data_IF_709810774181
#
_entry.id   IF_709810774181
#
_cell.length_a   1.000
_cell.length_b   1.000
_cell.length_c   1.000
_cell.angle_alpha   90.00
_cell.angle_beta   90.00
_cell.angle_gamma   90.00
#
_symmetry.space_group_name_H-M   'P 1'
#
loop_
_entity.id
_entity.type
_entity.pdbx_description
1 polymer ?
#
# COMPACT_ATOMS: atom_id res chain seq x y z
N UNK A 1 -12.58 -10.41 -5.17
CA UNK A 1 -11.35 -10.02 -3.57
C UNK A 1 -10.60 -9.44 -4.22
N UNK A 2 -9.11 -9.22 -5.06
CA UNK A 2 -8.16 -8.18 -5.29
C UNK A 2 -8.71 -7.00 -5.36
N UNK A 3 -9.75 -6.48 -5.92
CA UNK A 3 -10.65 -4.83 -6.11
C UNK A 3 -11.23 -4.68 -5.06
N UNK A 4 -11.76 -5.27 -4.22
CA UNK A 4 -12.44 -4.49 -2.86
C UNK A 4 -11.23 -4.68 -1.97
N UNK A 5 -9.61 -5.12 -1.71
CA UNK A 5 -8.79 -5.26 -0.95
C UNK A 5 -7.83 -4.01 -1.53
N UNK A 6 -8.07 -4.00 -2.78
CA UNK A 6 -6.95 -2.74 -2.91
C UNK A 6 -8.11 -1.43 -2.77
N UNK A 7 -8.95 -1.12 -2.72
CA UNK A 7 -10.22 -0.15 -2.70
C UNK A 7 -9.90 0.43 -0.71
N UNK A 8 -9.45 -0.86 -0.24
CA UNK A 8 -9.15 -0.08 1.28
C UNK A 8 -8.27 -0.17 1.41
N UNK A 9 -6.79 -0.04 0.83
CA UNK A 9 -5.63 0.22 0.78
C UNK A 9 -5.20 1.73 0.30
N UNK A 10 -6.20 1.82 -1.02
CA UNK A 10 -6.17 3.46 -1.81
C UNK A 10 -6.50 4.06 -1.38
N UNK A 11 -6.13 5.63 -1.13
CA UNK A 11 -6.37 6.82 -0.53
C UNK A 11 -7.49 7.14 -1.43
N UNK A 12 -7.63 6.58 -2.67
CA UNK A 12 -8.39 7.39 -4.20
C UNK A 12 -9.97 7.35 -3.19
N UNK A 13 -10.54 8.11 -3.47
CA UNK A 13 -11.82 8.37 -3.42
C UNK A 13 -12.66 8.31 -4.26
N UNK A 14 -12.16 7.95 -5.86
CA UNK A 14 -12.84 8.23 -6.86
C UNK A 14 -12.65 7.05 -7.77
N UNK A 15 -11.47 6.28 -7.92
CA UNK A 15 -11.53 4.67 -8.60
C UNK A 15 -12.34 4.01 -7.93
N UNK A 16 -13.24 3.71 -8.97
CA UNK A 16 -13.96 2.32 -8.53
C UNK A 16 -13.61 1.10 -9.00
N UNK A 17 -12.91 0.47 -8.56
CA UNK A 17 -12.67 -0.93 -9.09
C UNK A 17 -13.76 -1.76 -8.98
N UNK A 18 -13.71 -2.27 -10.46
CA UNK A 18 -14.35 -3.31 -10.84
C UNK A 18 -15.12 -4.10 -9.38
N UNK A 19 -16.17 -4.06 -8.69
CA UNK A 19 -16.92 -4.69 -7.85
C UNK A 19 -17.34 -5.68 -8.29
N UNK A 20 -17.51 -6.59 -7.37
CA UNK A 20 -18.08 -7.85 -7.53
C UNK A 20 -19.71 -7.99 -7.64
N UNK A 21 -20.65 -7.95 -9.10
CA UNK A 21 -22.14 -8.09 -8.74
C UNK A 21 -22.74 -8.05 -7.11
N UNK A 22 -23.69 -7.75 -6.61
CA UNK A 22 -23.90 -8.12 -5.39
C UNK A 22 -25.46 -8.95 -5.59
N UNK A 23 -25.60 -9.04 -6.78
CA UNK A 23 -26.77 -9.72 -7.35
C UNK A 23 -26.81 -11.32 -6.85
N UNK A 24 -27.58 -11.57 -6.50
CA UNK A 24 -27.80 -12.96 -5.53
C UNK A 24 -27.23 -13.07 -4.03
N UNK A 25 -26.72 -12.50 -3.67
CA UNK A 25 -26.03 -12.17 -2.23
C UNK A 25 -27.23 -11.87 -1.40
N UNK A 26 -27.45 -12.28 -0.01
CA UNK A 26 -28.42 -12.54 0.69
C UNK A 26 -28.37 -10.41 1.04
N UNK A 27 -29.89 -9.59 1.24
CA UNK A 27 -29.31 -8.60 1.60
C UNK A 27 -29.82 -8.33 2.83
N UNK A 28 -29.56 -9.39 3.69
CA UNK A 28 -29.61 -9.11 5.48
C UNK A 28 -27.50 -9.00 5.40
N UNK A 29 -27.17 -9.89 4.79
CA UNK A 29 -26.29 -10.15 5.11
C UNK A 29 -24.90 -8.85 4.50
N UNK A 30 -25.40 -7.94 3.64
CA UNK A 30 -25.22 -7.20 2.87
C UNK A 30 -25.09 -6.05 3.83
N UNK A 31 -26.32 -5.92 4.40
CA UNK A 31 -26.69 -5.03 5.49
C UNK A 31 -25.77 -5.21 6.67
N UNK A 32 -25.48 -6.04 7.23
CA UNK A 32 -24.73 -6.79 8.14
C UNK A 32 -22.94 -6.14 7.54
N UNK A 33 -22.90 -6.77 6.50
CA UNK A 33 -21.49 -6.18 6.18
C UNK A 33 -21.19 -4.67 5.94
N UNK A 34 -22.09 -3.98 5.63
CA UNK A 34 -21.88 -2.29 5.53
C UNK A 34 -22.31 -1.93 7.08
N UNK A 35 -22.92 -2.44 8.08
CA UNK A 35 -22.66 -2.31 9.67
C UNK A 35 -21.36 -2.05 10.51
N UNK A 36 -20.88 -3.04 9.49
CA UNK A 36 -19.35 -2.74 9.98
C UNK A 36 -18.00 -1.88 9.66
N UNK A 37 -17.53 -0.64 11.17
CA UNK A 37 -16.82 0.69 10.15
C UNK A 37 -15.65 -0.07 10.07
N UNK A 38 -15.08 -0.57 10.20
CA UNK A 38 -13.91 -1.42 10.41
C UNK A 38 -13.33 -2.01 8.99
N UNK A 39 -12.83 -1.22 7.93
CA UNK A 39 -12.45 -2.55 6.71
C UNK A 39 -11.95 -3.65 6.82
N UNK A 40 -11.38 -3.75 7.86
CA UNK A 40 -10.61 -5.16 8.35
C UNK A 40 -11.83 -6.26 8.83
N UNK A 41 -12.60 -5.95 9.57
CA UNK A 41 -13.70 -6.68 9.98
C UNK A 41 -14.41 -6.96 8.76
N UNK A 42 -15.08 -6.19 8.09
CA UNK A 42 -15.27 -6.72 6.68
C UNK A 42 -14.79 -7.64 5.83
N UNK A 43 -13.47 -7.76 5.93
CA UNK A 43 -12.41 -8.33 4.92
C UNK A 43 -12.61 -9.97 5.52
N UNK A 44 -12.51 -10.05 6.86
CA UNK A 44 -12.63 -11.16 7.67
C UNK A 44 -13.87 -11.55 7.66
N UNK A 45 -14.76 -11.47 7.71
CA UNK A 45 -16.36 -11.83 7.13
C UNK A 45 -16.37 -12.19 5.81
N UNK A 46 -16.02 -11.78 4.78
CA UNK A 46 -15.66 -12.44 3.39
C UNK A 46 -15.11 -13.06 3.20
N UNK A 47 -13.92 -13.37 4.19
CA UNK A 47 -12.70 -14.39 3.81
C UNK A 47 -13.58 -15.98 4.27
N UNK A 48 -14.34 -15.55 5.81
CA UNK A 48 -15.09 -16.81 6.57
C UNK A 48 -16.46 -17.10 5.83
N UNK A 49 -17.01 -16.19 5.05
CA UNK A 49 -17.94 -16.91 4.22
C UNK A 49 -17.63 -17.59 2.73
N UNK A 50 -16.37 -17.27 2.26
CA UNK A 50 -15.99 -17.94 1.34
C UNK A 50 -15.52 -19.12 1.76
N UNK A 51 -14.84 -19.23 2.93
CA UNK A 51 -14.79 -20.57 3.04
C UNK A 51 -16.15 -21.43 3.79
N UNK A 52 -16.81 -20.51 4.60
CA UNK A 52 -17.92 -21.44 4.70
C UNK A 52 -18.85 -22.27 3.57
N UNK A 53 -18.41 -21.15 2.55
CA UNK A 53 -19.68 -21.67 1.25
C UNK A 53 -19.04 -22.97 0.86
N UNK A 54 -17.50 -22.67 0.69
CA UNK A 54 -16.36 -24.24 0.41
C UNK A 54 -17.37 -25.31 1.31
N UNK A 55 -16.67 -25.09 2.52
CA UNK A 55 -17.31 -26.31 3.17
C UNK A 55 -18.78 -26.61 2.94
N UNK A 56 -19.57 -26.46 2.99
CA UNK A 56 -20.88 -26.63 2.60
C UNK A 56 -21.41 -26.77 1.22
N UNK A 57 -20.56 -26.40 0.12
CA UNK A 57 -20.45 -26.99 -1.04
C UNK A 57 -19.46 -28.19 -0.90
N UNK A 58 -18.62 -28.81 -0.46
CA UNK A 58 -18.16 -30.02 -0.20
C UNK A 58 -19.00 -30.48 0.69
N UNK A 59 -19.44 -30.66 1.46
CA UNK A 59 -20.92 -31.64 2.14
C UNK A 59 -21.91 -32.07 1.67
N UNK A 60 -22.39 -30.99 0.32
CA UNK A 60 -23.47 -30.92 -0.71
C UNK A 60 -22.90 -32.24 -1.71
N UNK A 61 -21.68 -32.55 -1.30
CA UNK A 61 -21.25 -33.17 -2.59
C UNK A 61 -20.76 -32.65 -4.54
N UNK A 62 -21.62 -30.98 -4.21
CA UNK A 62 -21.17 -30.37 -5.25
C UNK A 62 -19.33 -30.07 -5.92
N UNK A 63 -18.93 -30.72 -4.66
CA UNK A 63 -17.69 -30.33 -5.32
C UNK A 63 -17.14 -32.06 -4.68
N UNK A 64 -16.77 -32.30 -5.59
CA UNK A 64 -15.88 -33.95 -5.74
C UNK A 64 -14.92 -34.06 -5.61
N UNK A 65 -13.67 -33.08 -5.57
CA UNK A 65 -12.16 -33.04 -5.31
C UNK A 65 -11.91 -33.66 -3.83
N UNK A 66 -10.77 -34.63 -4.10
CA UNK A 66 -9.97 -34.81 -3.11
C UNK A 66 -9.63 -33.99 -1.35
N UNK A 67 -9.89 -34.20 -0.46
CA UNK A 67 -9.70 -33.41 0.64
C UNK A 67 -8.34 -32.85 0.80
N UNK A 68 -7.02 -32.98 -0.27
CA UNK A 68 -5.88 -32.41 -0.58
C UNK A 68 -5.94 -30.80 -1.50
N UNK A 69 -6.75 -31.30 -1.81
CA UNK A 69 -6.93 -30.17 -3.38
C UNK A 69 -8.06 -29.14 -2.49
N UNK A 70 -8.97 -29.49 -2.20
CA UNK A 70 -9.68 -28.69 -0.89
C UNK A 70 -9.11 -28.40 0.03
N UNK A 71 -7.79 -28.26 0.52
CA UNK A 71 -6.99 -27.72 1.53
C UNK A 71 -6.27 -26.79 0.67
N UNK A 72 -5.97 -27.02 -0.10
CA UNK A 72 -4.72 -26.09 -0.72
C UNK A 72 -5.75 -25.05 -1.04
N UNK A 73 -7.11 -24.67 -1.74
CA UNK A 73 -7.79 -23.44 -1.75
C UNK A 73 -7.84 -22.82 -0.63
N UNK A 74 -8.00 -23.38 0.95
CA UNK A 74 -8.30 -23.03 1.56
C UNK A 74 -6.91 -22.15 1.98
N UNK A 75 -5.90 -22.36 1.78
CA UNK A 75 -4.34 -22.10 1.92
C UNK A 75 -4.44 -20.99 1.17
N UNK A 76 -4.69 -21.01 -0.06
CA UNK A 76 -4.46 -19.53 -1.07
C UNK A 76 -5.31 -18.74 -0.56
N UNK A 77 -6.72 -18.87 -0.08
CA UNK A 77 -7.40 -17.21 0.42
C UNK A 77 -6.95 -17.19 1.53
N UNK A 78 -6.14 -17.71 2.49
CA UNK A 78 -5.51 -17.16 3.51
C UNK A 78 -4.20 -16.98 3.25
N UNK A 79 -3.08 -17.59 2.22
CA UNK A 79 -2.41 -16.57 1.81
C UNK A 79 -2.69 -15.04 1.37
N UNK A 80 -3.72 -15.41 0.37
CA UNK A 80 -4.18 -13.43 -0.14
C UNK A 80 -4.79 -12.86 1.47
N UNK A 81 -5.37 -13.37 2.23
CA UNK A 81 -5.56 -12.40 3.30
C UNK A 81 -4.37 -11.76 4.53
N UNK A 82 -2.97 -13.08 3.95
CA UNK A 82 -1.84 -12.33 4.98
C UNK A 82 -1.59 -11.12 3.71
N UNK A 83 -1.40 -11.46 2.63
CA UNK A 83 -0.34 -10.30 1.54
C UNK A 83 -1.89 -9.31 1.55
N UNK A 84 -2.91 -8.94 1.75
CA UNK A 84 -3.37 -7.84 1.61
C UNK A 84 -2.84 -7.12 3.42
N UNK A 85 -3.51 -7.53 4.07
CA UNK A 85 -2.82 -6.96 5.07
C UNK A 85 -1.18 -6.41 5.29
N UNK A 86 -0.40 -7.45 5.29
CA UNK A 86 0.82 -6.61 4.58
C UNK A 86 0.99 -5.53 3.47
N UNK A 87 0.14 -5.82 2.72
CA UNK A 87 -0.52 -4.17 1.56
C UNK A 87 -0.64 -2.34 2.47
N UNK A 88 -1.78 -3.36 3.31
CA UNK A 88 -2.44 -2.27 4.12
C UNK A 88 -1.80 -1.81 5.05
N UNK A 89 -0.73 -2.58 6.04
CA UNK A 89 0.51 -2.06 6.85
C UNK A 89 1.56 -1.37 6.67
N UNK A 90 1.47 -1.51 4.94
CA UNK A 90 2.58 -0.64 4.21
C UNK A 90 2.21 0.90 3.96
N UNK A 91 0.92 1.16 3.79
CA UNK A 91 0.21 2.06 3.95
C UNK A 91 -0.12 2.85 5.40
N UNK A 92 -0.53 2.24 6.09
CA UNK A 92 -1.16 2.33 7.30
C UNK A 92 -0.18 3.19 8.57
N UNK A 93 1.50 2.26 8.45
CA UNK A 93 2.59 2.44 9.13
C UNK A 93 3.16 4.09 8.40
N UNK A 94 2.60 4.95 8.97
CA UNK A 94 3.80 6.61 7.98
C UNK A 94 4.91 6.02 8.59
N UNK A 95 5.72 6.48 7.98
CA UNK A 95 7.77 6.52 8.01
C UNK A 95 7.84 7.46 9.28
N UNK A 96 8.27 7.50 10.51
CA UNK A 96 8.20 8.11 11.75
C UNK A 96 8.54 9.26 11.34
N UNK A 97 7.50 10.98 11.39
CA UNK A 97 7.61 12.43 11.03
C UNK A 97 9.11 13.02 11.65
N UNK A 98 9.62 12.25 12.62
CA UNK A 98 10.82 13.30 13.62
C UNK A 98 11.98 12.32 12.74
N UNK A 99 11.83 11.89 11.64
CA UNK A 99 12.71 10.97 10.67
C UNK A 99 12.94 11.79 9.36
N UNK A 100 11.56 12.55 8.80
CA UNK A 100 11.53 13.27 7.29
C UNK A 100 12.17 14.59 8.00
N UNK A 101 11.64 15.30 9.40
CA UNK A 101 11.81 16.42 9.79
C UNK A 101 14.03 16.63 9.94
N UNK A 102 14.28 15.71 10.32
CA UNK A 102 16.08 15.27 10.28
C UNK A 102 16.62 15.43 9.05
N UNK A 103 16.01 14.38 7.79
CA UNK A 103 16.57 14.22 6.88
C UNK A 103 16.19 15.72 5.89
N UNK A 104 15.44 16.26 6.48
CA UNK A 104 14.73 17.30 4.93
C UNK A 104 16.00 18.64 5.88
N UNK A 105 16.16 19.00 7.43
CA UNK A 105 17.23 19.43 7.92
C UNK A 105 18.39 19.26 7.15
N UNK A 106 18.50 18.30 7.37
CA UNK A 106 20.04 18.01 6.70
C UNK A 106 20.05 18.40 5.55
N UNK A 107 19.34 17.97 4.61
CA UNK A 107 19.53 18.20 3.12
C UNK A 107 19.34 20.25 3.02
N UNK A 108 18.83 20.88 4.03
CA UNK A 108 18.51 22.32 4.13
C UNK A 108 20.32 22.76 4.67
N UNK A 109 20.64 22.61 5.05
CA UNK A 109 21.96 22.80 5.93
C UNK A 109 22.79 22.50 4.36
N UNK A 110 23.07 21.25 3.94
CA UNK A 110 23.66 20.91 2.58
C UNK A 110 23.70 21.95 2.05
N UNK A 111 22.46 22.30 1.27
CA UNK A 111 21.78 22.87 0.10
C UNK A 111 22.13 24.98 0.55
N UNK A 112 22.76 25.13 1.67
CA UNK A 112 22.95 26.51 2.50
C UNK A 112 24.78 26.44 2.26
N UNK A 113 25.46 25.22 2.60
CA UNK A 113 26.56 25.30 3.02
C UNK A 113 27.50 24.47 1.55
N UNK A 114 26.68 23.61 1.04
CA UNK A 114 27.48 23.22 -0.13
C UNK A 114 27.94 24.59 -1.14
N UNK A 115 26.95 25.38 -1.50
CA UNK A 115 27.85 26.56 -2.79
C UNK A 115 29.01 27.77 -2.11
N UNK A 116 28.49 27.68 -0.65
CA UNK A 116 29.65 28.03 0.36
C UNK A 116 31.04 27.42 0.47
N UNK A 117 31.47 26.19 0.73
CA UNK A 117 32.25 25.16 0.11
C UNK A 117 32.79 25.52 -0.87
N UNK A 118 32.10 25.25 -2.16
CA UNK A 118 32.51 25.27 -3.79
C UNK A 118 33.53 26.32 -3.74
N UNK A 119 32.63 27.68 -3.25
CA UNK A 119 33.51 28.57 -3.78
C UNK A 119 35.04 28.51 -3.37
N UNK A 120 35.27 28.03 -2.28
CA UNK A 120 36.55 27.46 -1.44
C UNK A 120 37.58 26.59 -2.28
N UNK A 121 36.54 25.74 -2.74
CA UNK A 121 37.44 24.61 -3.75
C UNK A 121 37.72 24.34 -4.85
N UNK A 122 36.82 25.34 -5.44
CA UNK A 122 36.93 25.92 -7.48
C UNK A 122 37.34 27.16 -7.39
N UNK A 123 37.97 27.25 -8.34
CA UNK A 123 38.29 28.33 -8.66
C UNK A 123 37.58 28.86 -9.53
N UNK A 124 37.43 28.08 -10.60
CA UNK A 124 36.52 28.59 -11.35
C UNK A 124 34.00 28.89 -11.38
N UNK A 125 34.09 30.11 -11.55
CA UNK A 125 32.87 29.88 -10.63
C UNK A 125 31.41 29.50 -11.84
N UNK A 126 32.02 29.11 -12.62
CA UNK A 126 31.05 28.07 -13.54
C UNK A 126 30.91 26.90 -13.44
N UNK A 127 32.26 26.73 -12.44
CA UNK A 127 32.42 24.50 -12.04
C UNK A 127 31.92 25.11 -10.82
N UNK A 128 31.75 26.28 -10.20
CA UNK A 128 31.26 26.20 -8.91
C UNK A 128 29.43 26.03 -8.89
N UNK A 129 28.83 26.28 -9.36
CA UNK A 129 27.66 26.81 -9.59
C UNK A 129 26.70 25.51 -10.39
N UNK A 130 27.54 24.95 -11.24
CA UNK A 130 27.55 23.45 -11.84
C UNK A 130 27.25 22.28 -10.62
N UNK A 131 28.46 22.70 -9.98
CA UNK A 131 28.79 21.25 -8.95
C UNK A 131 27.86 21.31 -7.48
N UNK A 132 27.37 22.92 -7.40
CA UNK A 132 26.05 22.53 -6.41
C UNK A 132 24.99 22.35 -6.91
N UNK A 133 24.93 22.96 -7.71
CA UNK A 133 23.28 22.85 -8.84
C UNK A 133 23.20 21.36 -8.75
N UNK A 134 24.25 20.34 -9.09
CA UNK A 134 24.05 18.74 -9.08
C UNK A 134 24.00 18.10 -8.40
N UNK A 135 24.70 18.88 -7.78
CA UNK A 135 24.62 18.26 -6.00
C UNK A 135 23.49 18.63 -5.07
N UNK A 136 22.72 19.53 -5.09
CA UNK A 136 21.54 20.28 -4.77
C UNK A 136 20.51 19.23 -5.18
N UNK A 137 20.24 19.12 -7.08
CA UNK A 137 19.48 18.40 -7.64
C UNK A 137 19.56 16.82 -7.29
N UNK A 138 20.78 16.12 -7.77
CA UNK A 138 20.55 14.87 -7.01
C UNK A 138 20.44 14.32 -5.71
N UNK A 139 20.49 15.14 -4.60
CA UNK A 139 19.97 15.16 -3.10
C UNK A 139 18.49 15.30 -3.09
N UNK A 140 18.14 16.37 -3.19
CA UNK A 140 17.15 16.55 -3.16
C UNK A 140 15.84 15.78 -3.73
N UNK A 141 16.58 15.29 -5.36
CA UNK A 141 16.13 14.05 -6.64
C UNK A 141 15.62 12.93 -5.34
N UNK A 142 16.51 12.76 -4.72
CA UNK A 142 16.69 11.37 -4.06
C UNK A 142 15.70 11.15 -2.92
N UNK A 143 15.92 12.79 -2.27
CA UNK A 143 14.52 12.68 -0.60
C UNK A 143 13.26 12.50 -1.70
N UNK A 144 13.06 13.11 -2.82
CA UNK A 144 11.68 13.27 -3.58
C UNK A 144 11.15 11.51 -4.05
N UNK A 145 11.94 11.23 -4.67
CA UNK A 145 11.92 9.71 -5.23
C UNK A 145 11.62 8.77 -3.41
N UNK A 146 12.05 8.92 -2.76
CA UNK A 146 12.13 8.19 -1.39
C UNK A 146 10.72 8.29 -0.79
N UNK A 147 10.57 9.66 -1.05
CA UNK A 147 9.00 10.05 -0.54
C UNK A 147 7.82 9.51 -1.40
N UNK A 148 8.13 9.28 -2.71
CA UNK A 148 7.16 8.71 -3.24
C UNK A 148 7.05 7.18 -2.95
N UNK A 149 8.02 6.56 -2.76
CA UNK A 149 8.59 5.15 -2.82
C UNK A 149 7.65 4.87 -0.92
N UNK A 150 7.82 5.97 0.03
CA UNK A 150 7.18 5.61 1.16
C UNK A 150 5.02 5.47 0.72
N UNK A 151 5.23 5.77 0.16
CA UNK A 151 3.10 6.18 -0.14
C UNK A 151 3.04 5.29 -1.88
N UNK A 152 3.30 3.89 -1.62
CA UNK A 152 2.85 3.27 -3.15
C UNK A 152 1.41 3.06 -3.16
N UNK A 153 0.94 3.58 -2.86
CA UNK A 153 -0.91 3.71 -3.02
C UNK A 153 -0.72 5.44 -3.13
N UNK A 154 -0.55 5.73 -2.93
CA UNK A 154 -0.98 7.84 -2.99
C UNK A 154 -1.13 8.19 -4.53
N UNK A 155 -1.22 9.49 -4.48
CA UNK A 155 -1.72 9.90 -5.26
C UNK A 155 -1.05 11.08 -6.31
N UNK A 156 0.09 10.37 -6.50
CA UNK A 156 0.76 11.42 -7.52
C UNK A 156 1.79 10.78 -8.72
#
# INVERSE_FOLDING_TARGET
LNCVALQTITDQFGERFSTLDTHGMDSNALKFLASKRDSNQRMEILIQWIQKIIVEAAEKGTITVAPPILSRSFQEVSRGSVALTRARDMTEIPFPFPYVQLVTTILMIHGCLTPILMQVVLDSQAACAIVTFLSAFVFWGMNDIAAEIESPFGND
#
